data_IF_115298948225
#
_entry.id   IF_115298948225
#
_cell.length_a   1.000
_cell.length_b   1.000
_cell.length_c   1.000
_cell.angle_alpha   90.00
_cell.angle_beta   90.00
_cell.angle_gamma   90.00
#
_symmetry.space_group_name_H-M   'P 1'
#
loop_
_entity.id
_entity.type
_entity.pdbx_description
1 polymer ?
#
# COMPACT_ATOMS: atom_id res chain seq x y z
N UNK A 1 -51.81 -9.24 -5.22
CA UNK A 1 -50.80 -9.83 -5.77
C UNK A 1 -49.52 -8.94 -6.91
N UNK A 2 -48.56 -8.25 -6.26
CA UNK A 2 -47.82 -7.67 -7.29
C UNK A 2 -47.06 -8.73 -7.79
N UNK A 3 -47.44 -8.62 -9.61
CA UNK A 3 -46.96 -9.19 -10.21
C UNK A 3 -45.50 -9.47 -10.32
N UNK A 4 -44.92 -10.20 -10.35
CA UNK A 4 -43.45 -10.13 -10.27
C UNK A 4 -42.82 -10.20 -12.10
N UNK A 5 -42.64 -9.15 -12.79
CA UNK A 5 -42.53 -9.09 -14.06
C UNK A 5 -40.94 -9.68 -14.23
N UNK A 6 -40.37 -10.60 -13.35
CA UNK A 6 -39.07 -11.49 -14.00
C UNK A 6 -39.43 -12.63 -14.25
N UNK A 7 -38.75 -13.08 -15.66
CA UNK A 7 -39.16 -14.33 -16.03
C UNK A 7 -38.31 -15.66 -15.19
N UNK A 8 -39.07 -16.86 -14.78
CA UNK A 8 -38.56 -17.68 -14.08
C UNK A 8 -36.79 -18.25 -14.88
N UNK A 9 -36.65 -17.79 -16.07
CA UNK A 9 -35.21 -18.51 -16.86
C UNK A 9 -34.35 -17.09 -16.52
N UNK A 10 -34.62 -15.81 -16.28
CA UNK A 10 -33.89 -14.90 -16.00
C UNK A 10 -33.11 -14.97 -14.40
N UNK A 11 -34.03 -15.21 -13.75
CA UNK A 11 -33.73 -15.95 -12.26
C UNK A 11 -33.01 -16.77 -12.27
N UNK A 12 -32.58 -18.14 -13.00
CA UNK A 12 -31.74 -19.44 -13.09
C UNK A 12 -30.70 -18.66 -13.63
N UNK A 13 -30.70 -17.72 -14.97
CA UNK A 13 -29.98 -17.09 -15.41
C UNK A 13 -28.71 -16.55 -14.02
N UNK A 14 -29.39 -15.58 -13.38
CA UNK A 14 -28.56 -14.84 -12.27
C UNK A 14 -27.87 -15.51 -11.24
N UNK A 15 -28.57 -16.89 -10.96
CA UNK A 15 -28.16 -17.85 -10.06
C UNK A 15 -26.75 -18.74 -10.23
N UNK A 16 -26.58 -18.60 -12.09
CA UNK A 16 -25.92 -19.64 -12.58
C UNK A 16 -24.37 -18.85 -13.01
N UNK A 17 -24.77 -17.35 -12.73
CA UNK A 17 -23.49 -16.57 -12.91
C UNK A 17 -22.30 -16.85 -12.39
N UNK A 18 -21.18 -16.97 -12.56
CA UNK A 18 -19.90 -17.80 -12.29
C UNK A 18 -19.56 -16.01 -10.86
N UNK A 19 -19.02 -16.72 -9.88
CA UNK A 19 -18.31 -15.50 -8.91
C UNK A 19 -17.43 -14.58 -9.58
N UNK A 20 -16.95 -13.38 -9.50
CA UNK A 20 -16.22 -12.61 -10.05
C UNK A 20 -16.36 -12.24 -11.51
N UNK A 21 -17.84 -12.76 -12.08
CA UNK A 21 -17.99 -12.74 -13.08
C UNK A 21 -18.68 -10.89 -13.49
N UNK A 22 -18.16 -10.48 -14.27
CA UNK A 22 -18.74 -8.86 -14.71
C UNK A 22 -19.80 -8.62 -15.44
N UNK A 23 -20.64 -8.21 -14.57
CA UNK A 23 -22.19 -7.81 -15.27
C UNK A 23 -22.81 -6.29 -15.13
N UNK A 24 -23.49 -6.30 -16.18
CA UNK A 24 -24.24 -5.14 -16.42
C UNK A 24 -25.94 -5.28 -15.65
N UNK A 25 -25.85 -4.48 -14.57
CA UNK A 25 -27.53 -4.48 -13.89
C UNK A 25 -28.24 -3.20 -14.04
N UNK A 26 -29.49 -3.43 -14.50
CA UNK A 26 -30.26 -2.30 -14.45
C UNK A 26 -31.54 -2.49 -13.62
N UNK A 27 -31.84 -1.79 -13.03
CA UNK A 27 -33.07 -1.65 -11.79
C UNK A 27 -33.20 -0.52 -10.93
N UNK A 28 -34.57 -0.62 -10.31
CA UNK A 28 -34.58 0.77 -9.21
C UNK A 28 -34.20 0.12 -8.03
N UNK A 29 -33.61 1.56 -7.35
CA UNK A 29 -32.89 1.44 -5.84
C UNK A 29 -34.65 1.42 -4.48
N UNK A 30 -34.50 0.61 -4.08
CA UNK A 30 -35.18 0.55 -2.89
C UNK A 30 -34.75 0.18 -1.56
N UNK A 31 -35.55 0.79 -0.65
CA UNK A 31 -35.28 0.17 0.70
C UNK A 31 -35.71 -0.62 0.88
N UNK A 32 -34.61 -2.02 1.41
CA UNK A 32 -34.67 -3.69 1.98
C UNK A 32 -35.47 -3.57 3.15
N UNK A 33 -36.53 -4.60 3.23
CA UNK A 33 -37.06 -5.06 4.16
C UNK A 33 -36.74 -5.00 5.65
N UNK A 34 -34.82 -5.44 5.56
CA UNK A 34 -34.01 -5.20 6.32
C UNK A 34 -33.10 -5.15 6.06
N UNK A 35 -32.38 -4.04 6.95
CA UNK A 35 -30.99 -3.79 6.64
C UNK A 35 -29.58 -4.64 6.13
N UNK A 36 -29.07 -4.68 5.03
CA UNK A 36 -28.26 -5.60 4.51
C UNK A 36 -26.88 -5.83 5.06
N UNK A 37 -26.79 -6.32 5.90
CA UNK A 37 -25.56 -6.45 7.17
C UNK A 37 -24.55 -6.53 6.12
N UNK A 38 -24.50 -7.14 5.15
CA UNK A 38 -23.15 -7.68 4.43
C UNK A 38 -22.75 -6.92 3.12
N UNK A 39 -23.13 -5.88 2.90
CA UNK A 39 -22.57 -4.63 2.14
C UNK A 39 -22.89 -3.32 2.73
N UNK A 40 -21.56 -2.56 1.86
CA UNK A 40 -21.48 -1.68 2.30
C UNK A 40 -22.55 0.13 2.16
N UNK A 41 -23.49 -0.68 1.28
CA UNK A 41 -24.43 0.05 1.18
C UNK A 41 -25.95 -0.73 1.91
N UNK A 42 -25.73 -0.31 3.43
CA UNK A 42 -26.85 -1.66 3.99
C UNK A 42 -28.34 -1.02 4.08
N UNK A 43 -28.32 0.20 3.31
CA UNK A 43 -30.23 0.51 3.63
C UNK A 43 -30.55 0.74 1.92
N UNK A 44 -29.98 0.34 0.89
CA UNK A 44 -30.55 0.39 -0.35
C UNK A 44 -30.01 -1.18 -0.71
N UNK A 45 -31.14 -1.40 -1.86
CA UNK A 45 -31.00 -2.63 -2.94
C UNK A 45 -31.67 -1.95 -4.08
N UNK A 46 -31.27 -2.87 -4.53
CA UNK A 46 -31.63 -3.08 -6.47
C UNK A 46 -32.44 -3.52 -6.94
N UNK A 47 -33.66 -3.52 -7.26
CA UNK A 47 -34.63 -4.52 -7.40
C UNK A 47 -34.69 -4.57 -8.87
N UNK A 48 -33.98 -5.87 -9.23
CA UNK A 48 -33.84 -6.10 -10.86
C UNK A 48 -34.73 -5.98 -11.45
N UNK A 49 -34.37 -5.08 -12.96
CA UNK A 49 -34.98 -5.36 -14.31
C UNK A 49 -34.27 -5.90 -15.44
N UNK A 50 -33.36 -5.85 -15.54
CA UNK A 50 -32.53 -6.47 -16.53
C UNK A 50 -30.92 -6.58 -16.21
N UNK A 51 -30.13 -7.68 -16.46
CA UNK A 51 -28.95 -8.13 -16.03
C UNK A 51 -28.12 -8.85 -17.46
N UNK A 52 -27.15 -8.41 -17.44
CA UNK A 52 -26.38 -8.64 -18.77
C UNK A 52 -24.96 -8.88 -18.71
N UNK A 53 -24.53 -9.95 -19.19
CA UNK A 53 -23.07 -10.53 -18.42
C UNK A 53 -22.29 -9.78 -19.34
N UNK A 54 -21.33 -9.36 -19.24
CA UNK A 54 -19.94 -8.31 -19.75
C UNK A 54 -18.74 -9.37 -20.04
N UNK A 55 -18.40 -10.08 -18.96
CA UNK A 55 -17.41 -10.68 -18.69
C UNK A 55 -17.22 -12.10 -17.97
N UNK A 56 -17.72 -13.37 -18.46
CA UNK A 56 -17.62 -14.05 -17.78
C UNK A 56 -16.46 -14.56 -16.92
N UNK A 57 -16.45 -14.97 -15.65
CA UNK A 57 -15.40 -15.67 -14.67
C UNK A 57 -15.24 -17.28 -15.11
N UNK A 58 -13.93 -17.48 -15.04
CA UNK A 58 -13.69 -18.80 -14.91
C UNK A 58 -14.47 -19.23 -14.02
N UNK A 59 -15.22 -20.68 -13.82
CA UNK A 59 -16.02 -21.94 -12.87
C UNK A 59 -15.59 -21.98 -11.71
N UNK A 60 -13.80 -22.29 -11.48
CA UNK A 60 -13.07 -22.54 -10.40
C UNK A 60 -11.86 -21.47 -10.58
N UNK A 61 -12.35 -20.38 -9.33
CA UNK A 61 -11.03 -19.55 -8.37
C UNK A 61 -9.99 -20.83 -7.83
N UNK A 62 -8.82 -19.87 -7.60
CA UNK A 62 -7.56 -20.39 -6.93
C UNK A 62 -8.27 -19.76 -5.18
N UNK A 63 -9.03 -19.30 -4.89
CA UNK A 63 -9.88 -19.03 -3.88
C UNK A 63 -10.84 -18.47 -4.14
N UNK A 64 -11.82 -18.15 -2.98
CA UNK A 64 -12.79 -17.06 -3.03
C UNK A 64 -12.62 -16.18 -2.32
N UNK A 65 -12.90 -14.59 -2.82
CA UNK A 65 -12.76 -13.12 -2.22
C UNK A 65 -13.33 -12.93 -0.39
N UNK A 66 -14.07 -14.33 -0.47
CA UNK A 66 -14.56 -14.34 0.84
C UNK A 66 -13.66 -14.81 2.11
N UNK A 67 -12.90 -15.96 1.42
CA UNK A 67 -11.94 -16.13 2.40
C UNK A 67 -10.67 -15.23 2.36
N UNK A 68 -10.14 -14.70 1.11
CA UNK A 68 -9.28 -13.72 1.68
C UNK A 68 -9.71 -12.54 2.40
N UNK A 69 -11.16 -12.21 2.45
CA UNK A 69 -11.26 -10.69 2.70
C UNK A 69 -11.80 -11.17 4.59
N UNK A 70 -11.57 -12.58 5.14
CA UNK A 70 -11.74 -12.58 6.35
C UNK A 70 -11.00 -12.19 7.31
N UNK A 71 -11.26 -11.50 8.55
CA UNK A 71 -10.59 -11.08 9.62
C UNK A 71 -9.45 -11.74 10.20
N UNK A 72 -8.32 -11.18 10.10
CA UNK A 72 -6.93 -12.37 10.95
C UNK A 72 -7.35 -12.94 12.11
N UNK A 73 -8.31 -12.03 13.00
CA UNK A 73 -8.11 -12.31 14.50
C UNK A 73 -9.52 -13.43 14.38
N UNK A 74 -10.33 -13.44 13.87
CA UNK A 74 -11.70 -14.80 13.46
C UNK A 74 -10.83 -16.32 12.72
N UNK A 75 -9.47 -16.05 12.54
CA UNK A 75 -8.49 -16.96 11.66
C UNK A 75 -8.36 -18.05 12.97
N UNK A 76 -8.78 -19.68 12.74
CA UNK A 76 -8.53 -20.57 13.70
C UNK A 76 -7.65 -20.33 14.63
N UNK A 77 -7.49 -19.55 15.78
CA UNK A 77 -6.33 -19.94 17.32
C UNK A 77 -6.64 -21.67 17.32
N UNK A 78 -8.17 -22.68 17.39
CA UNK A 78 -7.81 -24.12 17.28
C UNK A 78 -9.53 -24.59 17.28
N UNK A 79 -11.07 -24.07 17.41
CA UNK A 79 -12.43 -24.45 16.70
C UNK A 79 -13.11 -24.27 15.66
N UNK A 80 -12.57 -23.55 15.12
CA UNK A 80 -13.62 -23.63 13.65
C UNK A 80 -12.89 -23.76 12.65
N UNK A 81 -12.71 -24.91 11.63
CA UNK A 81 -12.54 -24.96 10.18
C UNK A 81 -12.80 -24.07 9.07
N UNK A 82 -11.91 -23.40 9.53
CA UNK A 82 -12.13 -21.99 8.25
C UNK A 82 -11.22 -22.09 7.37
N UNK A 83 -11.24 -22.20 6.17
CA UNK A 83 -10.41 -22.57 4.61
C UNK A 83 -9.67 -20.71 4.76
N UNK A 84 -8.20 -21.00 5.17
CA UNK A 84 -7.37 -19.82 5.29
C UNK A 84 -6.59 -19.73 3.80
N UNK A 85 -6.17 -18.90 3.20
CA UNK A 85 -5.57 -18.43 2.12
C UNK A 85 -4.44 -18.17 2.04
N UNK A 86 -3.35 -18.79 2.15
CA UNK A 86 -1.54 -18.41 2.55
C UNK A 86 -1.53 -17.19 2.07
N UNK A 87 -0.35 -16.47 2.27
CA UNK A 87 0.24 -15.24 1.81
C UNK A 87 1.25 -16.11 0.31
N UNK A 88 1.44 -16.82 0.17
CA UNK A 88 2.02 -17.20 -1.12
C UNK A 88 0.86 -17.57 -1.69
N UNK A 89 -0.06 -18.19 -1.47
CA UNK A 89 -1.46 -18.64 -2.93
C UNK A 89 -1.67 -17.32 -3.14
N UNK A 90 -1.63 -16.15 -2.26
CA UNK A 90 -2.11 -14.54 -2.69
C UNK A 90 -1.61 -13.96 -3.54
N UNK A 91 -0.13 -14.47 -2.89
CA UNK A 91 1.07 -13.32 -4.22
C UNK A 91 1.11 -14.44 -5.49
N UNK A 92 1.05 -15.44 -5.52
CA UNK A 92 0.93 -16.33 -6.55
C UNK A 92 -0.35 -15.76 -7.69
N UNK A 93 -1.56 -15.71 -7.04
CA UNK A 93 -2.75 -14.91 -7.79
C UNK A 93 -2.80 -13.41 -7.32
N UNK A 94 -1.68 -13.04 -7.55
CA UNK A 94 -1.99 -11.57 -7.19
C UNK A 94 -3.49 -10.69 -7.65
N UNK A 95 -3.69 -10.82 -9.28
CA UNK A 95 -4.43 -10.21 -9.24
C UNK A 95 -5.82 -10.22 -9.20
N UNK A 96 -6.39 -11.62 -8.21
CA UNK A 96 -7.85 -11.95 -7.46
C UNK A 96 -7.49 -11.03 -6.18
N UNK A 97 -6.49 -11.05 -5.65
CA UNK A 97 -6.43 -10.94 -4.15
C UNK A 97 -6.52 -9.52 -4.21
N UNK A 98 -5.39 -8.55 -5.36
CA UNK A 98 -5.86 -7.59 -5.46
C UNK A 98 -7.67 -6.49 -5.33
N UNK A 99 -8.26 -7.49 -5.33
CA UNK A 99 -10.04 -7.19 -5.55
C UNK A 99 -10.44 -7.29 -4.13
N UNK A 100 -9.67 -7.70 -3.39
CA UNK A 100 -9.99 -7.41 -2.16
C UNK A 100 -10.29 -6.67 -1.22
N UNK A 101 -11.16 -5.59 -0.47
CA UNK A 101 -11.83 -4.31 -0.21
C UNK A 101 -10.83 -3.85 0.56
N UNK A 102 -10.09 -4.68 0.95
CA UNK A 102 -8.58 -4.53 1.86
C UNK A 102 -6.95 -4.20 1.41
N UNK A 103 -7.09 -5.16 0.07
CA UNK A 103 -5.93 -4.79 -0.73
C UNK A 103 -6.36 -3.54 -1.37
N UNK A 104 -7.48 -2.79 -1.99
CA UNK A 104 -8.07 -1.70 -2.70
C UNK A 104 -7.61 -0.64 -1.62
N UNK A 105 -8.07 -0.59 -0.44
CA UNK A 105 -7.65 0.32 0.50
C UNK A 105 -5.84 0.47 0.93
N UNK A 106 -5.22 -0.68 1.38
CA UNK A 106 -4.02 -0.38 1.34
C UNK A 106 -3.66 0.48 -0.04
N UNK A 107 -3.15 -0.19 -1.23
CA UNK A 107 -2.75 1.05 -2.67
C UNK A 107 -3.77 2.35 -2.51
N UNK A 108 -4.78 2.56 -2.54
CA UNK A 108 -5.07 3.78 -2.25
C UNK A 108 -4.35 4.41 -0.55
N UNK A 109 -4.08 4.08 0.29
CA UNK A 109 -3.52 4.92 1.29
C UNK A 109 -2.03 4.92 0.59
N UNK A 110 -1.19 3.85 0.11
CA UNK A 110 0.12 3.90 -0.27
C UNK A 110 0.01 5.31 -1.09
N UNK A 111 -1.26 5.28 -2.54
CA UNK A 111 -1.01 6.38 -3.55
C UNK A 111 -0.99 7.69 -2.59
N UNK A 112 -1.65 7.83 -1.38
CA UNK A 112 -1.97 8.88 -1.01
C UNK A 112 -0.63 9.65 -0.39
N UNK A 113 -0.40 8.66 0.20
CA UNK A 113 1.02 8.37 0.63
C UNK A 113 2.44 9.86 0.02
N UNK A 114 2.50 8.56 -1.38
CA UNK A 114 3.18 9.68 -2.34
C UNK A 114 2.67 10.95 -2.55
N UNK A 115 1.47 11.01 -2.47
CA UNK A 115 0.99 12.30 -3.35
C UNK A 115 0.93 13.47 -2.31
N UNK A 116 1.01 12.79 -0.88
CA UNK A 116 1.41 14.25 0.32
C UNK A 116 2.88 14.17 0.31
N UNK A 117 3.80 13.60 -0.16
CA UNK A 117 4.82 13.60 0.13
C UNK A 117 5.48 14.07 -0.93
N UNK A 118 5.05 14.47 -2.26
CA UNK A 118 5.13 15.50 -3.34
C UNK A 118 4.90 16.82 -2.58
N UNK A 119 3.46 16.68 -2.93
CA UNK A 119 2.93 18.15 -2.28
C UNK A 119 3.53 18.53 -1.35
N UNK A 120 3.76 17.99 -0.10
CA UNK A 120 4.79 18.91 0.83
C UNK A 120 6.12 19.26 0.40
N UNK A 121 6.59 19.02 -0.11
CA UNK A 121 8.21 19.38 -1.24
C UNK A 121 8.09 20.04 -2.14
N UNK A 122 6.83 19.83 -3.24
CA UNK A 122 6.75 21.22 -3.92
C UNK A 122 6.64 22.61 -3.03
N UNK A 123 5.38 22.75 -1.99
CA UNK A 123 5.15 23.97 -1.31
C UNK A 123 6.76 23.77 -0.69
N UNK A 124 7.72 23.47 -0.55
CA UNK A 124 8.82 23.73 0.10
C UNK A 124 9.91 24.06 -0.67
N UNK A 125 9.67 24.42 -2.19
CA UNK A 125 10.25 24.59 -3.54
C UNK A 125 11.11 23.68 -3.98
N UNK A 126 10.83 22.13 -3.30
CA UNK A 126 11.52 21.05 -3.97
C UNK A 126 11.58 20.78 -5.25
N UNK A 127 12.24 19.89 -5.94
CA UNK A 127 12.55 19.82 -7.85
C UNK A 127 12.03 18.22 -7.63
N UNK A 128 11.66 17.69 -8.29
CA UNK A 128 11.50 16.30 -8.51
C UNK A 128 12.15 15.77 -9.37
N UNK A 129 13.37 14.76 -9.66
CA UNK A 129 14.28 14.50 -10.51
C UNK A 129 14.12 12.62 -10.51
N UNK A 130 14.82 12.71 -12.12
CA UNK A 130 14.71 11.31 -12.30
C UNK A 130 15.53 10.89 -12.09
N UNK A 131 16.31 9.69 -11.86
CA UNK A 131 17.96 8.81 -12.24
C UNK A 131 18.04 8.01 -12.61
N UNK A 132 19.18 7.52 -13.16
CA UNK A 132 19.25 6.10 -13.85
C UNK A 132 19.27 5.06 -12.91
N UNK A 133 18.40 3.98 -13.49
CA UNK A 133 18.99 2.76 -11.83
C UNK A 133 19.74 1.61 -12.82
N UNK A 134 20.20 1.78 -13.82
CA UNK A 134 21.33 0.91 -14.19
C UNK A 134 22.41 2.18 -14.44
N UNK A 135 23.36 1.43 -13.22
CA UNK A 135 25.27 2.32 -13.03
C UNK A 135 26.43 1.15 -14.16
N UNK A 136 27.15 1.49 -14.35
CA UNK A 136 28.45 1.23 -14.96
C UNK A 136 29.42 0.38 -14.04
N UNK A 137 29.01 1.12 -12.59
CA UNK A 137 29.96 0.31 -11.49
C UNK A 137 28.81 0.63 -10.33
N UNK A 138 29.13 -0.65 -8.81
CA UNK A 138 28.46 -0.63 -7.95
C UNK A 138 28.94 0.54 -7.11
N UNK A 139 28.11 1.53 -6.83
CA UNK A 139 28.59 3.02 -5.96
C UNK A 139 28.39 2.87 -4.78
N UNK A 140 28.15 1.77 -3.69
CA UNK A 140 28.06 1.83 -2.82
C UNK A 140 28.36 0.62 -2.14
N UNK A 141 29.92 1.07 -1.71
CA UNK A 141 30.71 0.00 -1.19
C UNK A 141 29.89 -1.06 0.21
N UNK A 142 30.38 -2.06 -0.36
CA UNK A 142 29.95 -3.09 0.95
C UNK A 142 28.76 -4.22 1.15
N UNK A 143 27.67 -3.71 0.16
CA UNK A 143 26.40 -4.33 0.04
C UNK A 143 26.87 -5.13 -1.26
N UNK A 144 25.67 -6.50 -1.19
CA UNK A 144 25.31 -6.95 -2.83
C UNK A 144 24.66 -6.36 -3.37
N UNK A 145 24.70 -6.11 -4.73
CA UNK A 145 24.63 -5.66 -5.77
C UNK A 145 24.18 -6.62 -6.54
N UNK A 146 22.63 -6.31 -7.47
CA UNK A 146 22.34 -7.23 -8.77
C UNK A 146 23.70 -6.75 -10.06
N UNK A 147 23.93 -7.60 -10.82
CA UNK A 147 24.23 -7.39 -11.96
C UNK A 147 23.75 -7.69 -12.85
N UNK A 148 23.80 -7.10 -13.96
CA UNK A 148 22.58 -7.46 -15.32
C UNK A 148 23.58 -7.69 -16.61
N UNK A 149 23.69 -8.20 -17.36
CA UNK A 149 24.68 -7.92 -18.81
C UNK A 149 23.87 -6.73 -19.36
N UNK A 150 24.71 -5.72 -20.01
CA UNK A 150 24.75 -4.60 -20.70
C UNK A 150 25.38 -4.20 -21.85
N UNK A 151 24.64 -5.19 -23.32
CA UNK A 151 25.43 -5.76 -24.37
C UNK A 151 26.46 -5.89 -24.03
N UNK A 152 27.71 -5.69 -24.50
CA UNK A 152 29.37 -6.18 -24.25
C UNK A 152 29.89 -5.95 -22.52
N UNK A 153 29.23 -5.07 -22.05
CA UNK A 153 29.58 -4.39 -20.78
C UNK A 153 28.47 -5.34 -19.50
N UNK A 154 29.02 -5.12 -18.05
CA UNK A 154 28.46 -5.61 -17.32
C UNK A 154 27.57 -4.05 -16.47
N UNK A 155 26.62 -4.06 -16.37
CA UNK A 155 26.14 -2.92 -15.78
C UNK A 155 25.23 -3.33 -14.04
N UNK A 156 25.09 -2.21 -13.17
CA UNK A 156 24.41 -3.02 -11.84
C UNK A 156 23.09 -1.90 -11.78
N UNK A 157 22.11 -2.77 -10.45
CA UNK A 157 21.19 -1.69 -10.50
C UNK A 157 21.16 -1.09 -9.45
N UNK A 158 20.99 0.20 -9.27
CA UNK A 158 21.11 1.42 -8.18
C UNK A 158 20.55 0.51 -7.19
N UNK A 159 21.33 0.78 -5.75
CA UNK A 159 21.11 0.39 -4.97
C UNK A 159 19.91 1.65 -4.25
N UNK A 160 20.38 2.64 -4.26
CA UNK A 160 19.85 3.78 -3.73
C UNK A 160 19.96 5.18 -4.83
N UNK A 161 19.27 6.39 -4.93
CA UNK A 161 19.64 7.36 -6.04
C UNK A 161 20.47 8.05 -5.09
N UNK A 162 21.11 7.85 -3.87
CA UNK A 162 22.04 8.86 -3.23
C UNK A 162 23.01 9.79 -3.44
N UNK A 163 23.58 8.94 -5.02
CA UNK A 163 25.13 9.65 -5.69
C UNK A 163 24.76 10.65 -6.75
N UNK A 164 23.15 10.25 -7.00
CA UNK A 164 22.66 11.17 -7.98
C UNK A 164 21.59 12.72 -7.46
N UNK A 165 21.45 11.79 -6.34
CA UNK A 165 20.92 13.46 -5.49
C UNK A 165 22.45 13.99 -4.99
N UNK A 166 23.04 13.70 -4.56
CA UNK A 166 24.18 14.76 -3.99
C UNK A 166 24.88 15.17 -5.22
N UNK A 167 25.03 15.02 -6.14
CA UNK A 167 25.03 15.61 -7.95
C UNK A 167 24.68 16.10 -8.36
N UNK A 168 23.15 16.06 -8.05
CA UNK A 168 21.79 17.15 -8.50
C UNK A 168 22.39 18.47 -7.82
N UNK A 169 22.34 18.30 -5.96
CA UNK A 169 22.88 19.60 -5.20
C UNK A 169 24.57 20.44 -5.62
N UNK A 170 24.90 19.11 -6.33
CA UNK A 170 26.36 20.10 -6.98
C UNK A 170 26.12 20.35 -8.13
N UNK A 171 25.28 20.09 -8.76
CA UNK A 171 24.75 21.19 -10.30
C UNK A 171 23.78 22.08 -9.91
N UNK A 172 24.41 22.76 -8.42
CA UNK A 172 22.81 23.84 -8.17
C UNK A 172 21.95 23.80 -7.92
N UNK A 173 20.98 22.50 -7.88
CA UNK A 173 19.16 22.11 -8.06
C UNK A 173 18.82 22.60 -6.26
N UNK A 174 19.60 23.03 -5.23
CA UNK A 174 19.09 23.29 -4.16
C UNK A 174 18.52 22.25 -3.15
N UNK A 175 17.35 22.06 -3.50
CA UNK A 175 16.67 20.87 -3.04
C UNK A 175 15.66 19.72 -4.31
N UNK A 176 16.49 18.65 -3.99
CA UNK A 176 15.49 17.53 -4.75
C UNK A 176 14.90 16.41 -4.29
N UNK A 177 14.21 16.22 -4.91
CA UNK A 177 13.75 14.59 -4.38
C UNK A 177 13.57 13.45 -5.56
N UNK A 178 13.30 12.25 -5.22
CA UNK A 178 12.51 11.58 -6.26
C UNK A 178 11.71 10.37 -5.65
N UNK A 179 10.84 9.35 -6.10
CA UNK A 179 10.05 8.82 -5.78
C UNK A 179 10.68 7.57 -6.91
N UNK A 180 10.99 6.60 -6.28
CA UNK A 180 11.81 5.42 -8.00
C UNK A 180 12.03 4.19 -6.97
N UNK A 181 12.28 3.26 -8.09
CA UNK A 181 12.62 1.90 -7.46
C UNK A 181 14.09 1.72 -7.18
N UNK A 182 14.36 1.24 -5.96
CA UNK A 182 15.46 0.93 -5.18
C UNK A 182 15.41 -0.64 -5.20
N UNK A 183 16.96 -1.19 -5.58
CA UNK A 183 16.84 -2.66 -5.10
C UNK A 183 18.53 -2.95 -4.31
N UNK A 184 17.61 -4.03 -3.43
CA UNK A 184 18.25 -4.69 -2.40
C UNK A 184 19.09 -5.70 -2.98
N UNK A 185 20.24 -6.48 -2.95
CA UNK A 185 20.39 -7.67 -3.05
C UNK A 185 20.79 -8.37 -2.42
N UNK A 186 20.86 -8.06 -0.87
CA UNK A 186 21.09 -8.94 0.30
C UNK A 186 19.98 -10.28 0.35
N UNK A 187 20.63 -11.44 0.47
CA UNK A 187 19.88 -12.73 0.54
C UNK A 187 19.50 -12.89 1.69
N UNK A 188 17.89 -11.88 2.28
CA UNK A 188 17.26 -11.81 3.37
C UNK A 188 15.95 -11.86 3.05
N UNK A 189 15.37 -13.44 3.37
CA UNK A 189 14.16 -13.35 3.30
C UNK A 189 13.42 -13.14 4.71
N UNK A 190 13.01 -11.86 5.22
CA UNK A 190 12.62 -11.92 5.90
C UNK A 190 11.06 -11.13 6.04
N UNK A 191 9.98 -10.75 6.56
CA UNK A 191 9.03 -10.09 6.34
C UNK A 191 8.93 -8.49 6.35
N UNK A 192 10.02 -8.34 6.72
CA UNK A 192 10.11 -6.98 6.09
C UNK A 192 11.03 -6.56 5.27
N UNK A 193 12.17 -6.97 4.24
CA UNK A 193 12.80 -7.30 3.65
C UNK A 193 12.07 -7.46 2.11
N UNK A 194 12.57 -6.56 0.77
CA UNK A 194 12.14 -6.80 -0.69
C UNK A 194 13.10 -6.62 -0.84
N UNK A 195 13.72 -7.33 -2.19
CA UNK A 195 14.82 -7.37 -3.15
C UNK A 195 14.67 -6.01 -4.13
N UNK A 196 13.61 -5.60 -4.17
CA UNK A 196 12.90 -3.77 -4.72
C UNK A 196 11.90 -3.52 -4.15
N UNK A 197 11.98 -2.23 -3.97
CA UNK A 197 10.91 -1.15 -3.77
C UNK A 197 10.76 -0.29 -3.83
N UNK A 198 10.01 1.00 -3.66
CA UNK A 198 10.05 2.25 -4.19
C UNK A 198 10.43 3.09 -2.62
N UNK A 199 11.40 3.78 -2.96
CA UNK A 199 12.26 4.74 -2.37
C UNK A 199 11.58 6.17 -2.42
N UNK A 200 11.20 6.71 -1.20
CA UNK A 200 10.90 8.36 -0.90
C UNK A 200 12.28 9.17 -0.88
N UNK A 201 13.09 9.50 -1.36
CA UNK A 201 14.57 10.06 -1.39
C UNK A 201 14.17 11.64 -1.24
N UNK A 202 14.97 12.19 -0.71
CA UNK A 202 15.14 13.74 -0.84
C UNK A 202 16.29 14.27 -0.73
N UNK A 203 17.01 15.76 -0.98
CA UNK A 203 17.96 15.87 -0.58
C UNK A 203 18.40 17.66 -0.55
N UNK A 204 18.52 18.26 0.14
CA UNK A 204 19.09 19.93 0.36
C UNK A 204 19.92 20.06 0.70
N UNK A 205 20.70 21.29 0.17
CA UNK A 205 21.53 22.11 0.07
C UNK A 205 21.89 22.36 1.37
N UNK A 206 22.41 22.28 2.64
CA UNK A 206 22.71 22.62 3.86
C UNK A 206 23.38 23.99 4.39
N UNK A 207 23.30 25.20 4.65
CA UNK A 207 23.81 26.63 4.95
C UNK A 207 24.54 26.11 6.03
N UNK A 208 24.47 26.06 6.89
CA UNK A 208 24.64 26.40 8.22
C UNK A 208 24.96 24.86 9.60
N UNK A 209 23.65 24.51 9.55
CA UNK A 209 23.36 23.48 10.22
C UNK A 209 22.21 22.33 9.86
N UNK A 210 22.88 21.32 10.14
CA UNK A 210 22.01 20.02 10.01
C UNK A 210 20.23 19.86 9.98
N UNK A 211 20.14 20.26 11.30
CA UNK A 211 19.06 20.37 11.81
C UNK A 211 17.57 21.36 10.83
N UNK A 212 18.45 21.93 10.22
CA UNK A 212 17.14 22.63 9.14
C UNK A 212 16.94 21.28 8.29
N UNK A 213 17.21 20.20 8.00
CA UNK A 213 17.03 18.88 7.23
C UNK A 213 16.31 18.34 8.30
N UNK A 214 16.34 18.03 9.20
CA UNK A 214 15.71 17.06 10.49
C UNK A 214 14.83 18.01 10.69
N UNK A 215 14.47 19.40 10.50
CA UNK A 215 12.78 20.07 11.33
C UNK A 215 12.26 19.65 9.64
N UNK A 216 12.80 20.25 8.15
CA UNK A 216 12.25 19.55 7.57
C UNK A 216 11.31 18.29 7.43
N UNK A 217 12.50 17.29 7.90
CA UNK A 217 11.65 16.04 7.75
C UNK A 217 10.63 15.74 8.63
N UNK A 218 10.79 16.19 10.04
CA UNK A 218 10.23 16.13 10.84
C UNK A 218 8.11 16.75 10.44
N UNK A 219 8.30 18.62 9.88
CA UNK A 219 7.51 18.73 9.05
C UNK A 219 6.39 17.96 8.13
N UNK A 220 7.55 17.58 7.14
CA UNK A 220 6.99 16.76 6.16
C UNK A 220 6.01 15.11 6.43
N UNK A 221 6.89 14.64 7.96
CA UNK A 221 6.12 13.17 8.97
C UNK A 221 4.93 14.03 9.01
N UNK A 222 4.90 14.55 9.83
CA UNK A 222 3.55 15.50 10.72
C UNK A 222 2.34 15.83 9.40
N UNK A 223 2.89 16.07 8.22
CA UNK A 223 2.71 16.88 7.07
C UNK A 223 1.78 15.10 6.54
N UNK A 224 2.08 14.18 6.03
CA UNK A 224 1.87 12.90 6.29
C UNK A 224 0.99 12.31 6.79
N UNK A 225 0.94 12.16 8.06
CA UNK A 225 0.10 11.57 9.25
C UNK A 225 -0.72 12.15 9.49
N UNK A 226 -0.87 13.93 9.54
CA UNK A 226 -2.44 14.47 9.61
C UNK A 226 -2.72 14.00 8.19
N UNK A 227 -2.48 14.39 6.84
CA UNK A 227 -3.16 14.27 5.63
C UNK A 227 -3.37 12.81 5.52
N UNK A 228 -2.82 12.00 5.74
CA UNK A 228 -3.63 10.45 6.05
C UNK A 228 -4.73 10.54 6.61
N UNK A 229 -4.95 10.71 7.70
CA UNK A 229 -5.94 10.99 8.96
C UNK A 229 -7.15 11.39 8.47
N UNK A 230 -6.99 12.92 7.92
CA UNK A 230 -7.84 13.72 7.29
C UNK A 230 -8.55 12.84 5.87
N UNK A 231 -7.61 12.23 4.84
CA UNK A 231 -7.98 11.99 3.24
C UNK A 231 -8.73 10.16 3.60
N UNK A 232 -7.95 9.60 4.72
CA UNK A 232 -7.88 7.72 3.99
C UNK A 232 -8.68 7.04 5.38
N UNK A 233 -9.96 8.29 6.07
CA UNK A 233 -10.40 7.97 7.10
C UNK A 233 -11.51 5.74 6.57
N UNK A 234 -11.81 6.36 5.55
CA UNK A 234 -12.59 5.11 4.83
C UNK A 234 -12.00 3.89 4.56
N UNK A 235 -10.80 4.26 4.08
CA UNK A 235 -9.61 3.11 3.98
C UNK A 235 -9.00 2.56 5.02
N UNK A 236 -8.89 3.40 6.10
CA UNK A 236 -7.95 3.02 7.30
C UNK A 236 -9.29 2.02 8.00
N UNK A 237 -10.41 2.53 8.03
CA UNK A 237 -11.51 1.54 8.96
C UNK A 237 -11.44 -0.01 8.17
N UNK A 238 -11.55 0.23 6.76
CA UNK A 238 -11.49 -1.17 6.14
C UNK A 238 -10.25 -2.14 5.68
N UNK A 239 -8.70 -1.40 6.39
CA UNK A 239 -7.95 -2.03 6.79
C UNK A 239 -8.01 -2.82 8.07
N UNK A 240 -8.87 -1.97 8.68
CA UNK A 240 -8.85 -2.45 10.32
C UNK A 240 -9.82 -3.18 9.99
N UNK A 241 -10.93 -3.61 9.89
CA UNK A 241 -11.81 -4.30 10.04
C UNK A 241 -11.45 -6.22 9.17
N UNK A 242 -10.39 -5.95 8.82
CA UNK A 242 -9.73 -7.40 8.50
C UNK A 242 -8.45 -7.56 9.51
N UNK A 243 -7.61 -6.76 9.65
CA UNK A 243 -6.48 -6.73 10.39
C UNK A 243 -6.36 -5.45 11.53
N UNK A 244 -7.37 -6.01 12.63
CA UNK A 244 -7.50 -5.17 14.11
C UNK A 244 -6.06 -4.62 14.63
N UNK A 245 -5.90 -3.06 14.67
CA UNK A 245 -5.19 -2.18 14.95
C UNK A 245 -5.75 -1.03 15.45
N UNK A 246 -4.41 -0.67 16.80
CA UNK A 246 -4.82 0.41 17.44
C UNK A 246 -4.49 1.61 16.12
N UNK A 247 -5.08 2.77 16.82
CA UNK A 247 -5.05 4.26 16.40
C UNK A 247 -3.43 4.50 16.37
N UNK A 248 -2.85 5.08 14.75
CA UNK A 248 -1.29 5.81 14.95
C UNK A 248 -1.40 6.89 15.82
N UNK A 249 -0.72 7.09 16.51
CA UNK A 249 -0.31 8.49 17.50
C UNK A 249 0.78 9.24 17.24
N UNK A 250 1.13 10.11 17.03
CA UNK A 250 2.20 11.28 17.34
C UNK A 250 2.26 12.28 17.94
N UNK A 251 3.26 12.69 18.34
CA UNK A 251 3.27 13.74 19.13
C UNK A 251 3.30 15.24 18.15
N UNK A 252 2.51 16.72 18.71
CA UNK A 252 2.40 17.55 17.64
C UNK A 252 4.41 18.21 17.85
N UNK A 253 4.57 17.64 18.54
CA UNK A 253 6.17 18.46 18.64
C UNK A 253 6.92 16.91 18.37
N UNK A 254 7.67 16.45 17.79
CA UNK A 254 7.88 15.27 17.00
C UNK A 254 9.05 15.41 18.46
N UNK A 255 9.22 13.61 19.06
CA UNK A 255 10.10 13.40 19.80
C UNK A 255 11.64 13.43 19.26
N UNK A 256 12.76 14.30 20.16
CA UNK A 256 13.66 14.29 19.53
C UNK A 256 14.68 13.70 20.26
N UNK A 257 15.28 12.10 20.50
CA UNK A 257 16.25 11.52 21.38
C UNK A 257 17.72 11.54 20.66
N UNK A 258 18.59 12.09 21.74
CA UNK A 258 19.76 12.33 21.10
C UNK A 258 20.20 10.57 21.45
N UNK A 259 21.18 9.81 20.56
CA UNK A 259 21.64 8.62 20.80
C UNK A 259 21.98 8.10 22.00
N UNK A 260 22.86 9.17 22.96
CA UNK A 260 23.64 8.87 24.14
C UNK A 260 22.16 8.65 25.20
N UNK A 261 21.09 9.55 25.03
CA UNK A 261 19.92 8.99 26.18
C UNK A 261 18.81 8.19 25.66
N UNK A 262 18.60 7.76 24.32
CA UNK A 262 18.09 6.00 23.94
C UNK A 262 18.95 4.87 24.73
N UNK A 263 20.48 5.32 24.42
CA UNK A 263 21.39 4.31 25.12
C UNK A 263 21.19 3.85 26.63
N UNK A 264 21.02 4.94 27.06
CA UNK A 264 20.88 5.29 28.71
C UNK A 264 19.42 4.85 29.00
N UNK A 265 18.10 5.63 28.14
CA UNK A 265 16.73 4.74 28.39
C UNK A 265 16.94 3.21 28.52
N UNK A 266 17.74 2.48 27.56
CA UNK A 266 17.37 1.07 27.26
C UNK A 266 18.44 0.35 28.66
N UNK A 267 19.65 0.43 29.03
CA UNK A 267 19.95 0.45 29.92
C UNK A 267 19.68 0.61 31.58
N UNK A 268 18.64 1.93 31.64
CA UNK A 268 17.83 2.25 32.85
C UNK A 268 16.74 1.11 32.87
N UNK A 269 16.53 0.26 31.75
CA UNK A 269 15.21 -0.65 31.36
C UNK A 269 15.88 -2.09 31.41
N UNK A 270 16.90 -2.34 32.05
CA UNK A 270 17.93 -3.80 32.04
C UNK A 270 18.32 -4.05 30.47
N UNK A 271 18.45 -3.58 29.41
CA UNK A 271 18.78 -4.33 28.01
C UNK A 271 20.42 -3.59 28.43
N UNK A 272 21.42 -4.94 27.62
CA UNK A 272 22.36 -5.03 27.84
C UNK A 272 22.96 -4.48 26.36
N UNK A 273 23.61 -3.32 25.97
CA UNK A 273 24.31 -3.31 25.10
C UNK A 273 25.57 -2.68 24.82
#
# INVERSE_FOLDING_TARGET
MTETSLSKQMIKCAIGIPLESIVVVEGHLQAPVEDVKTCSQSKLEIKLEQLFLLAKAPAKLPFLLEDASRPVNLLPKEVKQFVTVSTNARLDNRVLNLRTPVNQAIFRVQSRKCNLFRRFLDDEGFIEIHTPKIQGAATESGASVFKLGYFEQTAFLAQSPQLAKQMAIAADFECVYEIGPVFWAENSNTYRHMTEFIGLDLEMAINEYYHKAVDLLNRLFLSIFRGLQASSALEIQTIKSQHPLDGFTFLEKTLHLAHKEAVQFLIDNGINI
#
